data_IF_095919126355
#
_entry.id   IF_095919126355
#
_cell.length_a   1.000
_cell.length_b   1.000
_cell.length_c   1.000
_cell.angle_alpha   90.00
_cell.angle_beta   90.00
_cell.angle_gamma   90.00
#
_symmetry.space_group_name_H-M   'P 1'
#
loop_
_entity.id
_entity.type
_entity.pdbx_description
1 polymer ?
#
# COMPACT_ATOMS: atom_id res chain seq x y z
N UNK A 1 -53.67 28.85 -32.85
CA UNK A 1 -53.94 27.60 -33.06
C UNK A 1 -53.24 26.65 -32.07
N UNK A 2 -54.17 26.25 -31.04
CA UNK A 2 -55.25 27.26 -30.14
C UNK A 2 -54.93 27.03 -28.72
N UNK A 3 -55.71 27.77 -27.55
CA UNK A 3 -56.25 27.55 -26.65
C UNK A 3 -57.11 26.62 -26.77
N UNK A 4 -57.56 26.40 -25.04
CA UNK A 4 -57.53 27.04 -24.15
C UNK A 4 -57.41 25.95 -22.69
N UNK A 5 -57.36 26.92 -21.75
CA UNK A 5 -57.81 27.69 -20.40
C UNK A 5 -59.21 27.26 -19.76
N UNK A 6 -59.32 26.88 -19.02
CA UNK A 6 -60.51 27.01 -17.77
C UNK A 6 -60.48 27.44 -16.65
N UNK A 7 -60.92 28.49 -15.98
CA UNK A 7 -60.92 29.08 -14.97
C UNK A 7 -62.21 28.52 -14.60
N UNK A 8 -62.54 28.36 -12.91
CA UNK A 8 -63.65 28.79 -12.75
C UNK A 8 -63.72 28.92 -11.06
N UNK A 9 -64.99 29.50 -10.28
CA UNK A 9 -64.97 29.77 -9.06
C UNK A 9 -66.69 30.16 -8.76
N UNK A 10 -66.63 30.66 -7.11
CA UNK A 10 -66.42 31.05 -6.21
C UNK A 10 -66.76 30.45 -5.11
N UNK A 11 -66.48 31.36 -3.55
CA UNK A 11 -67.08 30.65 -2.40
C UNK A 11 -67.34 29.35 -1.85
N UNK A 12 -67.33 29.17 -0.24
CA UNK A 12 -67.08 29.87 0.84
C UNK A 12 -68.31 29.37 1.95
N UNK A 13 -67.32 30.25 2.91
CA UNK A 13 -67.97 30.29 4.07
C UNK A 13 -68.71 28.92 5.37
N UNK A 14 -68.05 29.32 6.31
CA UNK A 14 -68.59 28.70 7.90
C UNK A 14 -68.77 27.72 7.76
N UNK A 15 -68.17 26.42 8.71
CA UNK A 15 -68.84 26.03 10.08
C UNK A 15 -67.82 25.08 10.62
N UNK A 16 -67.53 26.18 11.76
CA UNK A 16 -66.96 25.68 13.14
C UNK A 16 -67.63 24.88 13.69
N UNK A 17 -66.97 23.95 14.92
CA UNK A 17 -67.07 23.47 15.72
C UNK A 17 -66.82 22.00 16.08
N UNK A 18 -65.90 21.81 17.55
CA UNK A 18 -65.36 20.51 17.76
C UNK A 18 -63.76 19.95 17.64
N UNK A 19 -62.60 20.63 17.60
CA UNK A 19 -61.76 19.78 17.90
C UNK A 19 -61.15 20.67 19.38
N UNK A 20 -61.01 20.76 20.66
CA UNK A 20 -60.57 21.29 21.71
C UNK A 20 -60.40 20.21 22.60
N UNK A 21 -58.58 19.88 22.43
CA UNK A 21 -58.63 18.47 23.20
C UNK A 21 -57.19 17.48 23.18
N UNK A 22 -56.58 18.27 21.72
CA UNK A 22 -55.52 17.58 21.24
C UNK A 22 -54.10 18.00 21.01
N UNK A 23 -54.60 19.72 20.84
CA UNK A 23 -53.13 21.17 21.12
C UNK A 23 -52.07 21.12 21.88
N UNK A 24 -52.72 20.55 23.08
CA UNK A 24 -51.66 20.96 24.27
C UNK A 24 -50.57 19.97 24.60
N UNK A 25 -50.88 18.81 23.92
CA UNK A 25 -49.38 17.84 23.78
C UNK A 25 -48.55 17.76 23.09
N UNK A 26 -48.85 18.20 21.80
CA UNK A 26 -47.66 18.45 20.59
C UNK A 26 -47.17 19.61 20.77
N UNK A 27 -47.63 20.62 21.53
CA UNK A 27 -46.89 21.58 22.23
C UNK A 27 -45.55 21.44 22.95
N UNK A 28 -45.47 20.53 24.00
CA UNK A 28 -44.74 20.03 24.80
C UNK A 28 -43.59 19.10 24.49
N UNK A 29 -43.49 18.53 23.35
CA UNK A 29 -42.96 17.54 22.80
C UNK A 29 -41.94 18.84 21.92
N UNK A 30 -42.43 19.33 20.76
CA UNK A 30 -41.34 20.34 20.48
C UNK A 30 -40.35 21.20 20.89
N UNK A 31 -40.52 21.21 22.54
CA UNK A 31 -39.88 22.07 23.32
C UNK A 31 -38.55 21.25 24.39
N UNK A 32 -38.99 19.80 24.24
CA UNK A 32 -38.03 19.07 24.47
C UNK A 32 -36.67 18.29 23.45
N UNK A 33 -37.03 18.92 22.09
CA UNK A 33 -36.46 18.70 21.01
C UNK A 33 -34.45 19.33 20.94
N UNK A 34 -35.04 20.33 21.26
CA UNK A 34 -33.70 21.35 20.90
C UNK A 34 -32.80 21.89 22.24
N UNK A 35 -32.71 20.50 23.08
CA UNK A 35 -31.44 20.60 24.50
C UNK A 35 -30.81 19.36 24.13
N UNK A 36 -30.33 18.05 23.07
CA UNK A 36 -29.71 17.34 22.85
C UNK A 36 -28.95 18.10 21.82
N UNK A 37 -28.32 19.08 21.47
CA UNK A 37 -26.87 19.23 20.77
C UNK A 37 -26.24 18.13 21.23
N UNK A 38 -25.61 17.02 20.28
CA UNK A 38 -24.52 16.32 21.32
C UNK A 38 -23.46 16.56 21.46
N UNK A 39 -22.60 17.75 22.38
CA UNK A 39 -22.05 18.40 22.28
C UNK A 39 -20.65 17.05 22.21
N UNK A 40 -19.84 17.46 20.98
CA UNK A 40 -18.99 16.01 20.28
C UNK A 40 -17.69 16.71 21.13
N UNK A 41 -17.21 15.21 21.62
CA UNK A 41 -16.27 15.56 22.31
C UNK A 41 -15.08 16.46 21.75
N UNK A 42 -14.68 17.24 22.46
CA UNK A 42 -13.29 18.13 22.51
C UNK A 42 -12.51 17.48 22.22
N UNK A 43 -11.13 17.97 21.61
CA UNK A 43 -9.69 17.90 21.95
C UNK A 43 -8.84 17.97 23.38
N UNK A 44 -8.46 17.37 24.09
CA UNK A 44 -7.93 17.67 25.28
C UNK A 44 -6.41 17.82 24.63
N UNK A 45 -6.00 16.99 23.91
CA UNK A 45 -4.62 16.88 23.61
C UNK A 45 -4.26 16.63 22.24
N UNK A 46 -3.32 17.45 21.82
CA UNK A 46 -3.07 16.23 19.97
C UNK A 46 -1.59 16.26 20.35
N UNK A 47 -0.87 15.45 19.65
CA UNK A 47 0.22 15.21 19.43
C UNK A 47 0.96 15.14 18.18
N UNK A 48 1.69 15.88 17.33
CA UNK A 48 2.20 15.73 16.31
C UNK A 48 3.41 15.49 15.72
N UNK A 49 3.89 13.89 15.74
CA UNK A 49 5.41 13.61 15.09
C UNK A 49 5.52 14.06 13.82
N UNK A 50 6.80 14.71 13.30
CA UNK A 50 6.73 14.54 12.38
C UNK A 50 8.65 14.10 11.91
N UNK A 51 9.22 13.77 10.90
CA UNK A 51 10.40 12.89 10.93
C UNK A 51 10.95 12.85 9.42
N UNK A 52 12.04 12.55 9.35
CA UNK A 52 12.52 12.62 8.13
C UNK A 52 13.72 11.94 8.07
N UNK A 53 14.17 11.28 6.81
CA UNK A 53 15.60 10.53 6.77
C UNK A 53 16.03 9.68 5.76
N UNK A 54 16.07 10.97 4.73
CA UNK A 54 16.87 10.97 3.93
C UNK A 54 17.96 10.66 3.16
N UNK A 55 19.11 11.61 1.94
CA UNK A 55 20.18 11.35 2.03
C UNK A 55 20.30 12.54 2.25
N UNK A 56 20.70 13.36 3.54
CA UNK A 56 21.18 14.26 4.24
C UNK A 56 22.37 13.65 5.00
N UNK A 57 23.09 14.78 5.01
CA UNK A 57 24.53 14.26 6.61
C UNK A 57 23.67 14.78 7.80
N UNK A 58 22.55 15.67 7.21
CA UNK A 58 21.92 16.22 8.62
C UNK A 58 20.46 15.46 9.05
N UNK A 59 20.52 14.36 8.79
CA UNK A 59 19.53 13.36 9.42
C UNK A 59 19.81 12.19 10.00
N UNK A 60 18.79 12.06 10.87
CA UNK A 60 16.97 12.17 10.94
C UNK A 60 16.92 13.75 11.35
N UNK A 61 15.58 14.22 10.63
CA UNK A 61 14.81 15.20 11.08
C UNK A 61 13.86 15.20 11.77
N UNK A 62 13.71 15.59 12.68
CA UNK A 62 12.45 15.58 13.79
C UNK A 62 11.38 16.80 14.33
N UNK A 63 10.23 16.78 14.30
CA UNK A 63 9.30 17.70 15.18
C UNK A 63 8.95 16.97 16.20
N UNK A 64 8.63 17.34 17.12
CA UNK A 64 7.57 17.04 18.37
C UNK A 64 6.83 18.25 18.80
N UNK A 65 5.62 17.89 18.38
CA UNK A 65 4.57 19.06 19.10
C UNK A 65 3.84 18.55 19.77
N UNK A 66 3.25 19.31 20.58
CA UNK A 66 2.42 18.74 21.80
C UNK A 66 1.38 19.89 21.86
N UNK A 67 0.07 20.04 21.44
CA UNK A 67 -0.86 21.02 21.77
C UNK A 67 -1.99 20.26 22.54
N UNK A 68 -2.14 21.25 24.00
CA UNK A 68 -2.61 20.73 25.52
C UNK A 68 -3.87 22.03 25.27
N UNK A 69 -5.31 22.02 25.82
CA UNK A 69 -6.00 22.87 26.25
C UNK A 69 -5.84 22.56 27.65
N UNK A 70 -5.76 24.38 27.87
CA UNK A 70 -5.87 24.98 29.12
C UNK A 70 -7.06 26.54 29.01
N UNK A 71 -7.87 25.78 30.05
CA UNK A 71 -9.69 26.92 30.20
C UNK A 71 -9.70 26.17 29.00
N UNK A 72 -10.22 27.61 28.01
CA UNK A 72 -10.38 28.48 26.74
C UNK A 72 -9.82 28.15 25.40
N UNK A 73 -8.66 27.98 25.98
CA UNK A 73 -7.65 28.46 24.60
C UNK A 73 -6.70 26.53 24.29
N UNK A 74 -6.15 27.02 23.52
CA UNK A 74 -4.92 25.40 23.03
C UNK A 74 -3.89 26.40 23.26
N UNK A 75 -2.73 25.74 23.58
CA UNK A 75 -1.46 25.91 23.64
C UNK A 75 -0.49 24.80 23.10
N UNK A 76 0.30 25.08 21.91
CA UNK A 76 1.34 24.16 21.44
C UNK A 76 2.43 24.92 21.84
N UNK A 77 3.43 24.02 22.62
CA UNK A 77 5.00 23.62 22.38
C UNK A 77 5.38 22.44 21.76
N UNK A 78 6.95 22.74 21.64
CA UNK A 78 7.54 21.37 20.96
C UNK A 78 8.69 21.75 21.11
N UNK A 79 9.52 20.77 20.32
CA UNK A 79 10.79 20.66 19.74
C UNK A 79 11.14 20.37 18.29
N UNK A 80 11.91 20.89 17.75
CA UNK A 80 12.66 20.73 16.53
C UNK A 80 14.09 19.80 17.02
N UNK A 81 14.46 19.10 15.84
CA UNK A 81 15.50 18.71 16.06
C UNK A 81 16.44 17.60 15.12
N UNK A 82 18.04 17.93 14.59
CA UNK A 82 18.42 17.20 13.59
C UNK A 82 19.59 16.72 14.12
N UNK A 83 20.57 15.27 13.51
CA UNK A 83 21.25 14.77 13.44
C UNK A 83 21.92 14.99 12.43
N UNK A 84 23.28 15.65 12.78
CA UNK A 84 24.42 15.75 11.86
C UNK A 84 25.78 14.48 11.94
N UNK A 85 26.12 13.57 10.91
CA UNK A 85 26.81 13.09 11.08
C UNK A 85 26.71 11.67 12.15
N UNK A 86 25.85 11.48 12.57
CA UNK A 86 25.32 10.76 13.62
C UNK A 86 25.18 11.19 14.73
N UNK A 87 25.53 12.34 15.19
CA UNK A 87 25.34 13.53 16.35
C UNK A 87 24.35 13.94 16.22
N UNK A 88 23.93 14.43 17.53
CA UNK A 88 22.88 15.21 18.08
C UNK A 88 23.45 16.56 17.67
N UNK A 89 22.82 17.27 16.42
CA UNK A 89 23.83 19.03 15.73
C UNK A 89 23.06 19.96 16.78
N UNK A 90 21.45 19.76 16.56
CA UNK A 90 20.19 20.45 17.15
C UNK A 90 19.25 20.36 17.88
N UNK A 91 19.25 21.25 18.75
CA UNK A 91 17.80 20.68 19.49
C UNK A 91 17.23 21.94 19.57
N UNK A 92 16.36 22.53 18.72
CA UNK A 92 15.31 24.09 18.82
C UNK A 92 13.68 23.70 19.78
N UNK A 93 14.23 24.62 21.10
CA UNK A 93 12.58 24.19 21.48
C UNK A 93 11.73 25.34 21.23
N UNK A 94 10.18 25.57 20.90
CA UNK A 94 9.79 26.52 20.14
C UNK A 94 8.44 26.99 20.76
N UNK A 95 8.61 28.20 20.72
CA UNK A 95 8.42 29.58 21.33
C UNK A 95 6.43 28.95 21.42
N UNK A 96 6.33 28.63 22.75
CA UNK A 96 4.53 28.41 23.47
C UNK A 96 4.01 29.81 22.19
N UNK A 97 2.86 28.61 21.42
CA UNK A 97 1.90 29.83 20.80
C UNK A 97 0.48 29.17 21.13
N UNK A 98 -0.40 30.40 21.16
CA UNK A 98 -1.98 30.01 21.33
C UNK A 98 -2.28 29.48 19.65
N UNK A 99 -2.86 28.35 20.15
CA UNK A 99 -3.87 28.09 18.68
C UNK A 99 -5.53 28.30 18.91
N UNK A 100 -5.55 28.75 17.52
CA UNK A 100 -7.49 29.13 17.73
C UNK A 100 -7.94 27.65 17.45
N UNK A 101 -9.35 27.58 18.37
CA UNK A 101 -9.66 26.14 18.41
C UNK A 101 -10.66 25.99 17.20
N UNK A 102 -10.85 26.78 15.78
CA UNK A 102 -11.17 26.39 14.50
C UNK A 102 -10.47 26.05 13.82
N UNK A 103 -8.67 25.47 14.02
CA UNK A 103 -7.88 25.05 13.62
C UNK A 103 -7.73 23.60 14.15
N UNK A 104 -8.15 23.12 15.60
CA UNK A 104 -8.49 21.89 16.33
C UNK A 104 -9.35 21.36 15.89
N UNK A 105 -10.63 22.04 15.74
CA UNK A 105 -11.82 21.55 15.26
C UNK A 105 -11.60 21.22 13.86
N UNK A 106 -11.10 22.15 12.85
CA UNK A 106 -10.66 21.16 11.32
C UNK A 106 -9.93 20.17 11.24
N UNK A 107 -8.80 20.02 12.37
CA UNK A 107 -8.21 18.72 12.07
C UNK A 107 -9.24 17.35 12.88
N UNK A 108 -9.78 18.03 13.86
CA UNK A 108 -10.56 16.76 14.33
C UNK A 108 -11.53 16.17 13.69
N UNK A 109 -12.20 17.12 12.68
CA UNK A 109 -13.45 16.79 11.57
C UNK A 109 -12.53 16.39 10.56
N UNK A 110 -11.10 16.50 10.56
CA UNK A 110 -10.59 15.79 8.96
C UNK A 110 -10.50 14.07 9.47
N UNK A 111 -10.10 14.11 10.56
CA UNK A 111 -9.09 12.74 11.47
C UNK A 111 -11.10 12.07 11.54
N UNK A 112 -11.89 12.62 11.57
CA UNK A 112 -13.26 11.29 12.03
C UNK A 112 -14.25 11.85 10.34
N UNK A 113 -13.43 12.08 9.18
CA UNK A 113 -13.91 11.85 8.49
C UNK A 113 -13.73 10.69 7.47
N UNK A 114 -14.76 9.93 6.56
CA UNK A 114 -15.29 8.81 6.52
C UNK A 114 -13.76 8.72 5.33
N UNK A 115 -12.98 7.49 5.08
CA UNK A 115 -11.64 7.10 4.59
C UNK A 115 -12.08 7.45 3.11
N UNK A 116 -11.08 8.46 2.11
CA UNK A 116 -11.30 8.59 0.84
C UNK A 116 -10.80 7.62 -0.38
N UNK A 117 -11.01 6.43 -1.12
CA UNK A 117 -10.28 5.89 -1.37
C UNK A 117 -9.64 6.13 -2.90
N UNK A 118 -9.81 7.14 -3.33
CA UNK A 118 -9.12 7.19 -4.45
C UNK A 118 -8.88 8.80 -4.35
N UNK A 119 -7.82 9.24 -5.53
CA UNK A 119 -7.86 10.81 -5.59
C UNK A 119 -8.54 11.41 -6.20
N UNK A 120 -8.96 12.33 -5.91
CA UNK A 120 -10.04 14.03 -6.50
C UNK A 120 -8.95 14.85 -6.80
N UNK A 121 -9.09 15.39 -8.46
CA UNK A 121 -8.09 16.17 -8.95
C UNK A 121 -8.43 17.48 -8.32
N UNK A 122 -9.61 17.93 -7.98
CA UNK A 122 -9.72 19.01 -7.74
C UNK A 122 -9.23 19.86 -6.35
N UNK A 123 -9.12 18.32 -5.42
CA UNK A 123 -9.11 18.73 -4.15
C UNK A 123 -7.64 18.92 -4.04
N UNK A 124 -6.83 18.09 -5.01
CA UNK A 124 -5.06 18.80 -5.18
C UNK A 124 -4.85 19.65 -5.99
N UNK A 125 -5.85 19.73 -6.31
CA UNK A 125 -5.45 21.61 -7.05
C UNK A 125 -5.32 21.81 -8.44
N UNK A 126 -5.59 20.20 -9.06
CA UNK A 126 -5.51 20.01 -10.58
C UNK A 126 -6.82 19.92 -11.22
N UNK A 127 -6.61 20.18 -12.69
CA UNK A 127 -8.03 19.78 -13.57
C UNK A 127 -7.59 18.80 -14.38
N UNK A 128 -8.70 18.26 -14.71
CA UNK A 128 -8.69 16.91 -16.02
C UNK A 128 -7.99 17.09 -17.15
N UNK A 129 -8.29 18.23 -17.80
CA UNK A 129 -6.85 18.82 -18.62
C UNK A 129 -5.62 18.83 -18.58
N UNK A 130 -5.58 19.52 -17.44
CA UNK A 130 -4.01 19.29 -16.65
C UNK A 130 -3.32 18.37 -17.36
N UNK A 131 -3.94 16.98 -16.45
CA UNK A 131 -3.49 15.67 -15.91
C UNK A 131 -3.83 14.83 -17.63
N UNK A 132 -4.63 15.48 -18.64
CA UNK A 132 -4.98 14.80 -19.57
C UNK A 132 -3.54 15.05 -21.02
N UNK A 133 -3.80 16.10 -20.55
CA UNK A 133 -2.02 16.97 -21.23
C UNK A 133 -0.74 16.19 -20.77
N UNK A 134 -0.72 15.53 -19.33
CA UNK A 134 0.26 14.90 -19.18
C UNK A 134 0.15 13.79 -19.66
N UNK A 135 -0.47 12.92 -19.84
CA UNK A 135 -1.57 11.87 -20.51
C UNK A 135 -1.02 11.51 -21.38
N UNK A 136 -1.53 12.79 -22.45
CA UNK A 136 -1.35 12.61 -23.95
C UNK A 136 0.47 12.93 -24.11
N UNK A 137 1.15 13.43 -24.06
CA UNK A 137 2.40 13.53 -23.66
C UNK A 137 2.91 12.45 -23.61
N UNK A 138 2.85 11.72 -22.81
CA UNK A 138 3.61 10.25 -22.63
C UNK A 138 3.19 9.50 -23.77
N UNK A 139 2.08 9.32 -23.72
CA UNK A 139 1.48 8.47 -25.05
C UNK A 139 1.48 8.83 -25.94
N UNK A 140 2.07 9.89 -26.61
CA UNK A 140 2.62 10.12 -27.95
C UNK A 140 4.04 10.99 -27.97
N UNK A 141 5.03 10.09 -27.27
CA UNK A 141 5.97 10.88 -26.78
C UNK A 141 6.86 9.18 -27.67
N UNK A 142 7.79 9.96 -29.24
CA UNK A 142 8.53 9.35 -30.11
C UNK A 142 8.74 7.81 -29.80
N UNK A 143 9.48 7.60 -28.62
CA UNK A 143 9.81 6.36 -28.39
C UNK A 143 8.51 5.21 -27.63
N UNK A 144 7.42 5.89 -27.11
CA UNK A 144 6.58 5.37 -26.61
C UNK A 144 5.57 5.26 -28.14
N UNK A 145 5.58 5.57 -29.08
CA UNK A 145 4.37 5.25 -30.21
C UNK A 145 5.29 4.44 -30.62
N UNK A 146 6.97 4.19 -30.88
CA UNK A 146 7.62 3.13 -31.60
C UNK A 146 7.38 2.32 -30.97
N UNK A 147 7.35 2.38 -30.06
CA UNK A 147 7.71 0.86 -29.09
C UNK A 147 6.06 0.30 -28.87
N UNK A 148 5.22 0.94 -28.64
CA UNK A 148 3.52 -0.17 -29.00
C UNK A 148 3.43 0.24 -30.32
N UNK A 149 3.89 0.63 -31.70
CA UNK A 149 3.24 0.50 -32.76
C UNK A 149 2.15 -0.70 -33.26
N UNK A 150 2.51 -1.82 -32.40
CA UNK A 150 1.80 -2.75 -32.70
C UNK A 150 0.60 -3.54 -31.77
N UNK A 151 0.83 -2.11 -30.85
CA UNK A 151 -0.28 -2.38 -29.39
C UNK A 151 -1.57 -0.69 -29.86
N UNK A 152 -1.08 -0.18 -30.98
CA UNK A 152 -1.56 1.16 -31.07
C UNK A 152 -3.31 1.47 -30.55
N UNK A 153 -3.78 0.58 -30.92
CA UNK A 153 -5.73 0.44 -30.87
C UNK A 153 -5.75 0.18 -29.45
N UNK A 154 -4.97 -0.54 -28.93
CA UNK A 154 -5.22 -0.27 -27.24
C UNK A 154 -4.87 0.32 -27.02
N UNK A 155 -3.75 1.42 -26.96
CA UNK A 155 -2.65 2.57 -26.19
C UNK A 155 -4.08 3.56 -26.57
N UNK A 156 -4.78 3.80 -27.71
CA UNK A 156 -6.08 4.95 -28.18
C UNK A 156 -7.02 4.39 -27.34
N UNK A 157 -7.35 3.28 -27.05
CA UNK A 157 -8.74 2.77 -26.27
C UNK A 157 -8.20 3.15 -24.42
N UNK A 158 -6.77 2.63 -24.26
CA UNK A 158 -6.40 3.29 -22.59
C UNK A 158 -6.72 4.40 -22.68
N UNK A 159 -6.16 5.71 -23.74
CA UNK A 159 -6.06 6.80 -23.53
C UNK A 159 -7.41 7.53 -23.60
N UNK A 160 -8.26 7.35 -24.35
CA UNK A 160 -10.06 7.55 -24.42
C UNK A 160 -10.58 6.80 -22.80
N UNK A 161 -10.22 6.04 -22.69
CA UNK A 161 -10.69 5.64 -21.28
C UNK A 161 -10.62 6.42 -19.89
N UNK A 162 -9.36 6.76 -19.66
CA UNK A 162 -8.35 8.04 -19.20
C UNK A 162 -8.92 9.27 -19.27
N UNK A 163 -9.75 9.59 -20.15
CA UNK A 163 -10.58 10.39 -20.18
C UNK A 163 -12.34 10.87 -18.98
N UNK A 164 -12.55 9.51 -18.41
CA UNK A 164 -13.40 9.43 -18.16
C UNK A 164 -12.79 9.40 -16.44
N UNK A 165 -13.76 10.24 -15.27
CA UNK A 165 -13.32 10.36 -14.27
C UNK A 165 -13.02 9.17 -13.50
N UNK A 166 -13.85 8.30 -13.60
CA UNK A 166 -13.17 6.86 -12.37
C UNK A 166 -11.91 6.24 -12.57
N UNK A 167 -11.61 5.82 -14.21
CA UNK A 167 -10.35 5.55 -14.19
C UNK A 167 -9.32 6.11 -14.64
N UNK A 168 -9.36 7.60 -14.82
CA UNK A 168 -8.51 8.96 -14.34
C UNK A 168 -8.39 9.00 -12.86
N UNK A 169 -9.25 9.20 -12.12
CA UNK A 169 -8.99 8.47 -10.65
C UNK A 169 -8.12 7.52 -10.04
N UNK A 170 -8.50 6.41 -10.63
CA UNK A 170 -8.20 4.92 -10.03
C UNK A 170 -6.32 5.24 -11.25
N UNK A 171 -6.09 5.75 -12.16
CA UNK A 171 -4.91 5.82 -12.93
C UNK A 171 -3.67 6.99 -11.85
N UNK A 172 -4.37 7.94 -11.22
CA UNK A 172 -4.04 8.99 -10.48
C UNK A 172 -3.92 8.34 -9.05
N UNK A 173 -4.60 7.94 -8.17
CA UNK A 173 -4.21 6.90 -7.21
C UNK A 173 -3.43 6.09 -7.15
N UNK A 174 -3.12 5.28 -8.20
CA UNK A 174 -1.73 4.43 -8.37
C UNK A 174 -0.30 5.33 -8.29
N UNK A 175 -0.14 6.52 -9.22
CA UNK A 175 0.65 7.48 -8.95
C UNK A 175 1.18 7.86 -7.52
N UNK A 176 0.11 7.75 -6.87
CA UNK A 176 0.42 8.23 -4.84
C UNK A 176 0.53 7.00 -4.45
N UNK A 177 0.50 6.14 -4.64
CA UNK A 177 0.70 4.37 -4.21
C UNK A 177 2.00 4.24 -4.28
N UNK A 178 2.72 4.89 -5.58
CA UNK A 178 4.00 5.05 -5.42
C UNK A 178 5.11 5.64 -4.55
N UNK A 179 6.43 5.05 -4.32
CA UNK A 179 7.16 4.83 -3.50
C UNK A 179 8.58 5.09 -4.08
N UNK A 180 9.48 6.06 -3.80
CA UNK A 180 10.74 6.58 -4.04
C UNK A 180 11.35 5.70 -3.06
N UNK A 181 12.87 4.75 -3.04
CA UNK A 181 13.74 4.25 -2.56
C UNK A 181 14.08 5.07 -0.97
N UNK A 182 14.30 6.03 -1.05
CA UNK A 182 15.69 7.04 -0.43
C UNK A 182 15.02 7.85 0.10
N UNK A 183 13.36 8.37 0.18
CA UNK A 183 13.11 9.60 1.20
C UNK A 183 11.70 9.25 1.66
N UNK A 184 12.57 9.49 3.14
CA UNK A 184 11.89 8.64 3.94
C UNK A 184 10.93 9.98 5.30
N UNK A 185 9.99 10.43 4.79
CA UNK A 185 9.42 11.44 4.96
C UNK A 185 7.86 11.10 5.78
N UNK A 186 7.67 11.32 7.63
CA UNK A 186 6.31 10.77 7.96
C UNK A 186 6.02 12.01 8.92
N UNK A 187 4.89 11.83 8.89
CA UNK A 187 4.36 12.56 10.03
C UNK A 187 2.96 11.99 10.54
N UNK A 188 2.93 12.06 11.86
CA UNK A 188 1.98 11.02 12.84
C UNK A 188 1.28 12.35 13.68
N UNK A 189 -0.33 12.25 13.47
CA UNK A 189 -1.46 13.02 14.36
C UNK A 189 -2.01 11.91 15.30
N UNK A 190 -2.06 12.66 16.75
CA UNK A 190 -2.76 11.92 17.88
C UNK A 190 -3.71 12.91 18.02
N UNK A 191 -4.94 12.42 18.52
CA UNK A 191 -6.04 13.96 19.41
C UNK A 191 -6.29 13.03 20.40
N UNK A 192 -6.65 13.20 21.91
CA UNK A 192 -7.21 12.34 22.90
C UNK A 192 -8.05 13.80 22.92
N UNK A 193 -9.52 13.23 22.94
CA UNK A 193 -10.33 13.57 23.23
C UNK A 193 -11.53 13.89 24.76
N UNK A 194 -11.94 14.41 25.04
CA UNK A 194 -12.52 15.03 26.01
C UNK A 194 -13.65 13.71 27.24
N UNK A 195 -13.93 12.76 26.01
CA UNK A 195 -14.28 11.56 26.93
C UNK A 195 -13.28 10.62 26.55
N UNK A 196 -11.94 10.78 26.67
CA UNK A 196 -11.13 10.06 26.67
C UNK A 196 -10.85 9.11 25.56
N UNK A 197 -11.28 9.14 24.39
CA UNK A 197 -11.24 8.23 23.08
C UNK A 197 -10.14 8.77 22.23
N UNK A 198 -9.30 8.07 21.55
CA UNK A 198 -8.14 8.44 20.99
C UNK A 198 -8.54 8.19 19.42
N UNK A 199 -7.98 9.57 18.68
CA UNK A 199 -8.14 9.43 16.90
C UNK A 199 -6.77 9.56 16.74
N UNK A 200 -6.31 8.57 15.55
CA UNK A 200 -4.88 8.55 15.05
C UNK A 200 -4.92 8.56 13.55
N UNK A 201 -3.77 9.19 13.21
CA UNK A 201 -3.70 9.04 11.70
C UNK A 201 -2.10 9.58 11.03
N UNK A 202 -1.32 8.85 10.09
CA UNK A 202 -0.06 9.20 9.98
C UNK A 202 -0.36 8.85 8.03
N UNK A 203 1.00 10.17 7.75
CA UNK A 203 1.29 9.87 6.36
C UNK A 203 1.65 8.46 5.92
N UNK A 204 1.87 8.11 4.60
CA UNK A 204 2.54 6.79 4.16
C UNK A 204 3.75 6.95 3.23
N UNK A 205 3.47 8.45 2.36
CA UNK A 205 3.91 8.45 0.97
C UNK A 205 4.44 9.66 1.17
N UNK A 206 5.99 9.56 0.25
CA UNK A 206 6.42 11.21 -0.44
C UNK A 206 6.11 11.86 -1.01
N UNK A 207 4.65 11.48 -1.57
CA UNK A 207 4.21 11.80 -2.56
C UNK A 207 3.44 13.52 -1.97
N UNK A 208 2.84 14.37 -3.12
CA UNK A 208 2.10 15.49 -3.23
C UNK A 208 1.27 15.86 -2.12
N UNK A 209 1.39 16.32 -1.07
CA UNK A 209 0.33 16.64 0.16
C UNK A 209 0.71 15.60 1.54
N UNK A 210 1.64 14.22 1.10
CA UNK A 210 2.08 13.15 1.85
C UNK A 210 0.94 12.46 1.95
N UNK A 211 0.30 12.27 0.92
CA UNK A 211 -0.98 11.68 0.54
C UNK A 211 -0.07 10.19 0.10
N UNK A 212 -0.84 9.04 0.33
CA UNK A 212 -2.38 8.99 0.95
C UNK A 212 -1.74 9.04 2.48
N UNK A 213 -2.63 8.94 3.48
CA UNK A 213 -2.59 8.85 5.00
C UNK A 213 -3.58 7.79 5.58
N UNK A 214 -3.24 7.09 6.70
CA UNK A 214 -3.86 6.33 7.29
C UNK A 214 -4.42 6.59 8.32
N UNK A 215 -5.56 6.04 8.96
CA UNK A 215 -6.51 6.32 10.14
C UNK A 215 -5.81 5.31 11.21
N UNK A 216 -5.76 4.93 12.21
CA UNK A 216 -5.60 4.41 13.35
C UNK A 216 -6.26 3.26 13.24
N UNK A 217 -7.25 2.66 12.60
CA UNK A 217 -8.12 1.22 12.02
C UNK A 217 -7.15 0.75 10.55
N UNK A 218 -6.22 1.55 10.10
CA UNK A 218 -5.43 1.21 8.99
C UNK A 218 -5.85 1.73 7.62
N UNK A 219 -7.23 2.53 7.66
CA UNK A 219 -7.87 2.77 6.31
C UNK A 219 -7.40 4.07 5.75
N UNK A 220 -7.44 3.59 4.44
CA UNK A 220 -6.05 4.76 3.78
C UNK A 220 -7.50 5.69 3.02
N UNK A 221 -6.74 6.86 3.52
CA UNK A 221 -7.48 8.17 2.26
C UNK A 221 -6.88 8.74 1.93
N UNK A 222 -7.58 9.26 0.67
CA UNK A 222 -6.66 10.58 -0.05
C UNK A 222 -7.27 11.87 -0.07
N UNK A 223 -8.25 12.09 0.99
CA UNK A 223 -8.77 13.61 1.10
C UNK A 223 -7.71 14.35 1.85
N UNK A 224 -7.90 15.38 1.14
CA UNK A 224 -6.36 16.53 1.32
C UNK A 224 -6.49 17.16 2.94
N UNK A 225 -7.54 17.29 3.59
CA UNK A 225 -7.77 18.06 4.45
C UNK A 225 -7.16 17.58 5.55
N UNK A 226 -6.80 16.75 5.85
CA UNK A 226 -6.17 16.14 7.24
C UNK A 226 -4.56 16.64 6.68
N UNK A 227 -3.68 16.81 5.63
CA UNK A 227 -2.84 17.07 5.10
C UNK A 227 -2.39 18.80 5.48
N UNK A 228 -4.04 19.73 5.01
CA UNK A 228 -4.44 20.92 5.29
C UNK A 228 -4.18 21.16 6.63
N UNK A 229 -5.33 20.46 7.74
CA UNK A 229 -5.38 20.69 8.41
C UNK A 229 -3.85 20.46 9.70
N UNK A 230 -2.98 19.58 9.18
CA UNK A 230 -1.73 19.57 10.11
C UNK A 230 -1.34 20.40 9.53
N UNK A 231 -1.05 20.98 8.09
CA UNK A 231 -0.36 21.98 7.50
C UNK A 231 -0.57 23.30 8.57
N UNK A 232 -1.55 23.66 9.07
CA UNK A 232 -2.16 24.95 9.77
C UNK A 232 -1.60 25.34 11.11
N UNK A 233 -1.16 23.96 11.96
CA UNK A 233 -0.81 23.55 13.26
C UNK A 233 0.96 23.82 13.15
N UNK A 234 1.50 23.21 12.43
CA UNK A 234 2.88 23.32 12.04
C UNK A 234 3.42 24.34 12.02
N UNK A 235 4.40 24.44 12.96
CA UNK A 235 5.55 25.99 12.86
C UNK A 235 6.17 26.16 11.80
N UNK A 236 6.75 27.45 11.71
CA UNK A 236 7.69 27.57 10.08
C UNK A 236 8.85 26.19 9.64
N UNK A 237 9.46 26.33 10.75
CA UNK A 237 10.48 25.73 10.55
C UNK A 237 10.64 23.79 11.44
N UNK A 238 9.05 23.42 11.15
CA UNK A 238 8.89 21.64 11.30
C UNK A 238 8.90 21.43 9.95
N UNK A 239 9.60 19.99 10.55
CA UNK A 239 10.00 18.73 9.37
C UNK A 239 8.45 18.73 8.80
N UNK A 240 8.82 18.39 7.34
CA UNK A 240 7.88 18.07 6.41
C UNK A 240 7.31 19.00 6.12
N UNK A 241 6.76 20.00 6.71
CA UNK A 241 6.02 21.58 6.52
C UNK A 241 5.97 21.70 5.52
N UNK A 242 7.14 22.21 4.67
CA UNK A 242 7.54 22.05 3.06
C UNK A 242 6.54 21.61 2.61
N UNK A 243 6.70 20.04 2.71
CA UNK A 243 6.04 18.88 1.34
C UNK A 243 4.61 19.06 1.66
N UNK A 244 3.91 19.35 3.27
CA UNK A 244 2.26 19.67 3.05
C UNK A 244 1.71 20.78 2.55
N UNK A 245 2.71 22.00 2.14
CA UNK A 245 2.65 23.36 1.05
C UNK A 245 3.28 23.58 0.11
N UNK A 246 3.48 22.46 -0.24
CA UNK A 246 4.15 22.20 -1.50
C UNK A 246 3.15 22.56 -2.76
N UNK A 247 4.07 22.88 -4.04
CA UNK A 247 2.96 22.52 -5.44
C UNK A 247 3.32 21.55 -5.98
N UNK A 248 2.19 20.87 -6.80
CA UNK A 248 2.47 19.88 -7.41
C UNK A 248 3.16 20.35 -8.94
N UNK A 249 4.57 19.88 -8.74
CA UNK A 249 5.44 20.32 -9.93
C UNK A 249 5.47 18.98 -10.25
N UNK A 250 6.34 17.85 -10.28
CA UNK A 250 6.62 16.82 -10.67
C UNK A 250 4.82 16.09 -11.18
N UNK A 251 4.10 16.59 -11.88
CA UNK A 251 3.12 15.74 -12.25
C UNK A 251 2.80 14.96 -13.77
N UNK A 252 3.82 15.06 -14.01
CA UNK A 252 4.44 13.95 -15.54
C UNK A 252 5.02 13.01 -14.59
N UNK A 253 5.89 12.66 -13.74
CA UNK A 253 6.13 11.74 -12.98
C UNK A 253 5.66 10.64 -12.41
N UNK A 254 4.32 11.42 -11.67
CA UNK A 254 3.52 11.17 -11.59
C UNK A 254 1.85 10.02 -11.86
N UNK A 255 2.01 10.40 -13.17
CA UNK A 255 1.13 10.26 -14.26
C UNK A 255 1.81 8.95 -14.45
N UNK A 256 2.95 9.27 -15.29
CA UNK A 256 3.96 7.69 -15.67
C UNK A 256 4.25 6.49 -14.57
N UNK A 257 3.79 6.62 -13.43
CA UNK A 257 3.66 5.79 -12.69
C UNK A 257 2.65 5.52 -12.47
N UNK A 258 1.47 5.86 -12.85
CA UNK A 258 0.00 5.93 -12.51
C UNK A 258 -0.62 4.40 -14.16
N UNK A 259 0.31 4.99 -14.99
CA UNK A 259 0.60 4.41 -16.51
C UNK A 259 1.33 3.68 -16.58
N UNK A 260 2.10 2.99 -15.68
CA UNK A 260 3.14 2.18 -15.63
C UNK A 260 3.07 0.92 -15.72
N UNK A 261 2.09 0.46 -14.88
CA UNK A 261 1.55 -1.19 -15.19
C UNK A 261 1.01 -1.40 -16.71
N UNK A 262 -0.37 -0.18 -17.03
CA UNK A 262 -0.67 -0.51 -18.44
C UNK A 262 -0.11 -0.63 -19.53
N UNK A 263 1.27 0.14 -19.58
CA UNK A 263 2.05 0.51 -20.27
C UNK A 263 3.00 -0.79 -20.47
N UNK A 264 3.63 -0.99 -19.30
CA UNK A 264 4.48 -2.51 -19.28
C UNK A 264 3.34 -3.28 -19.83
N UNK A 265 2.34 -3.85 -20.01
CA UNK A 265 1.44 -5.17 -19.93
C UNK A 265 1.24 -4.64 -21.68
N UNK A 266 1.10 -3.85 -22.15
CA UNK A 266 1.16 -2.99 -23.60
C UNK A 266 2.59 -3.35 -24.36
N UNK A 267 3.71 -3.28 -23.73
CA UNK A 267 5.09 -3.41 -24.28
C UNK A 267 5.22 -4.76 -24.62
N UNK A 268 4.95 -5.46 -22.96
CA UNK A 268 4.87 -7.04 -23.26
C UNK A 268 3.67 -7.90 -24.35
N UNK A 269 2.83 -6.61 -24.31
CA UNK A 269 1.87 -7.44 -25.77
C UNK A 269 2.37 -7.33 -27.35
N UNK A 270 3.17 -6.02 -27.34
CA UNK A 270 3.95 -5.20 -28.58
C UNK A 270 5.06 -6.25 -29.20
N UNK A 271 6.06 -6.75 -28.11
CA UNK A 271 7.32 -7.60 -28.16
C UNK A 271 7.27 -9.08 -28.14
N UNK A 272 6.71 -9.16 -27.30
CA UNK A 272 6.67 -11.11 -26.58
C UNK A 272 4.80 -11.31 -26.65
N UNK A 273 4.52 -11.15 -28.00
CA UNK A 273 2.53 -11.31 -27.89
C UNK A 273 2.08 -12.46 -28.03
N UNK A 274 3.34 -13.63 -28.26
CA UNK A 274 2.83 -14.99 -28.66
C UNK A 274 3.29 -15.65 -27.03
N UNK A 275 4.45 -15.52 -26.32
CA UNK A 275 5.31 -15.87 -25.58
C UNK A 275 4.27 -15.39 -24.30
N UNK A 276 3.15 -14.07 -24.16
CA UNK A 276 2.05 -13.81 -23.34
C UNK A 276 0.93 -14.47 -23.34
N UNK A 277 0.53 -15.35 -24.77
CA UNK A 277 -0.60 -15.91 -25.12
C UNK A 277 -0.13 -17.21 -24.47
N UNK A 278 0.94 -18.27 -24.67
CA UNK A 278 1.19 -19.08 -23.67
C UNK A 278 0.92 -19.12 -22.14
N UNK A 279 1.79 -17.83 -21.96
CA UNK A 279 1.14 -18.19 -20.47
C UNK A 279 -0.35 -18.00 -20.09
N UNK A 280 -0.90 -17.05 -20.75
CA UNK A 280 -2.38 -16.95 -20.24
C UNK A 280 -3.07 -18.33 -20.51
N UNK A 281 -2.76 -19.19 -21.62
CA UNK A 281 -3.52 -20.74 -21.46
C UNK A 281 -2.88 -21.49 -20.64
N UNK A 282 -2.63 -21.04 -19.65
CA UNK A 282 -2.03 -21.76 -18.48
C UNK A 282 -2.07 -21.08 -17.04
N UNK A 283 -1.51 -19.70 -16.69
CA UNK A 283 -2.16 -18.92 -16.42
C UNK A 283 -2.78 -17.58 -15.94
N UNK A 284 -3.25 -17.28 -14.22
CA UNK A 284 -3.82 -15.90 -13.84
C UNK A 284 -2.55 -15.03 -14.04
N UNK A 285 -2.09 -14.08 -15.23
CA UNK A 285 -0.88 -13.06 -15.68
C UNK A 285 -1.51 -12.09 -14.28
N UNK A 286 -1.08 -11.45 -13.43
CA UNK A 286 -1.00 -10.62 -12.77
C UNK A 286 -0.16 -9.05 -12.77
N UNK A 287 0.81 -9.05 -13.50
CA UNK A 287 1.67 -8.18 -14.01
C UNK A 287 2.29 -9.37 -14.90
N UNK A 288 3.04 -8.55 -15.80
CA UNK A 288 4.12 -8.80 -16.81
C UNK A 288 4.94 -7.48 -17.68
N UNK A 289 6.11 -7.26 -17.08
CA UNK A 289 7.09 -6.19 -17.66
C UNK A 289 8.55 -7.06 -19.07
N UNK A 290 8.50 -6.25 -19.88
CA UNK A 290 9.77 -6.29 -20.75
C UNK A 290 11.25 -6.12 -19.84
N UNK A 291 12.15 -6.83 -19.65
CA UNK A 291 13.51 -6.21 -19.12
C UNK A 291 14.18 -6.51 -20.37
N UNK A 292 14.97 -5.44 -20.29
CA UNK A 292 16.63 -4.97 -21.60
C UNK A 292 17.52 -5.44 -20.48
N UNK A 293 17.78 -6.72 -20.28
CA UNK A 293 19.04 -7.07 -19.72
C UNK A 293 20.57 -5.81 -20.41
N UNK A 294 21.41 -5.28 -19.08
CA UNK A 294 22.17 -4.19 -19.58
C UNK A 294 23.53 -4.68 -20.36
N UNK A 295 23.60 -6.51 -20.43
CA UNK A 295 24.63 -7.24 -20.85
C UNK A 295 24.41 -8.69 -21.78
N UNK A 296 22.99 -8.51 -22.05
CA UNK A 296 22.41 -9.75 -22.96
C UNK A 296 22.03 -9.51 -24.06
N UNK A 297 21.74 -9.80 -25.45
CA UNK A 297 21.24 -9.37 -26.30
C UNK A 297 19.81 -9.35 -26.73
N UNK A 298 19.59 -10.86 -25.62
CA UNK A 298 18.41 -11.28 -25.86
C UNK A 298 16.97 -10.63 -25.01
N UNK A 299 15.67 -10.12 -25.01
CA UNK A 299 14.84 -9.66 -24.33
C UNK A 299 13.90 -10.67 -23.94
N UNK A 300 14.13 -10.40 -22.20
CA UNK A 300 13.57 -10.90 -21.03
C UNK A 300 12.63 -10.55 -20.69
N UNK A 301 11.35 -11.31 -20.21
CA UNK A 301 10.07 -11.12 -19.48
C UNK A 301 9.85 -11.67 -18.24
N UNK A 302 9.67 -10.40 -16.98
CA UNK A 302 9.36 -10.63 -15.52
C UNK A 302 7.73 -10.69 -15.48
N UNK A 303 7.25 -11.89 -15.20
CA UNK A 303 5.93 -12.16 -14.91
C UNK A 303 5.60 -12.56 -13.37
N UNK A 304 4.55 -11.98 -13.10
CA UNK A 304 3.71 -12.72 -11.91
C UNK A 304 2.41 -13.27 -12.27
N UNK A 305 2.72 -15.00 -11.86
CA UNK A 305 1.89 -15.85 -12.36
C UNK A 305 0.80 -16.38 -11.28
N UNK A 306 -0.39 -16.66 -11.72
CA UNK A 306 -0.71 -17.48 -10.56
C UNK A 306 -1.95 -18.81 -11.48
N UNK A 307 -1.61 -19.64 -10.93
CA UNK A 307 -2.97 -20.68 -10.88
C UNK A 307 -4.05 -20.35 -10.99
N UNK A 308 -5.29 -20.77 -12.26
CA UNK A 308 -6.35 -20.18 -11.98
C UNK A 308 -7.14 -20.37 -10.99
N UNK A 309 -7.23 -21.60 -10.02
CA UNK A 309 -7.71 -21.73 -8.82
C UNK A 309 -6.92 -21.52 -7.72
N UNK A 310 -5.33 -20.54 -7.31
CA UNK A 310 -4.58 -20.70 -6.81
C UNK A 310 -5.50 -19.68 -6.00
N UNK A 311 -5.34 -19.55 -4.37
CA UNK A 311 -5.78 -18.23 -3.31
C UNK A 311 -5.33 -16.56 -4.56
N UNK A 312 -6.01 -16.01 -4.25
CA UNK A 312 -5.82 -14.21 -5.22
C UNK A 312 -5.04 -13.49 -4.14
N UNK A 313 -4.51 -13.70 -3.43
CA UNK A 313 -3.23 -13.41 -2.58
C UNK A 313 -2.10 -14.16 -2.85
N UNK A 314 -1.96 -15.27 -3.56
CA UNK A 314 -0.81 -16.04 -3.61
C UNK A 314 -0.13 -15.90 -5.95
N UNK A 315 1.05 -15.63 -5.47
CA UNK A 315 1.63 -16.06 -6.98
C UNK A 315 3.31 -15.97 -7.02
N UNK A 316 4.15 -16.73 -7.89
CA UNK A 316 5.10 -16.92 -8.31
C UNK A 316 5.32 -15.71 -9.33
N UNK A 317 6.88 -15.51 -9.03
CA UNK A 317 7.05 -14.14 -9.60
C UNK A 317 8.76 -15.06 -10.41
N UNK A 318 8.86 -14.52 -11.98
CA UNK A 318 9.30 -15.25 -13.02
C UNK A 318 10.35 -14.59 -13.65
N UNK A 319 11.37 -14.94 -14.08
CA UNK A 319 12.18 -13.77 -15.20
C UNK A 319 12.12 -15.20 -16.57
N UNK A 320 11.28 -15.01 -17.71
CA UNK A 320 11.40 -15.69 -18.88
C UNK A 320 12.09 -15.05 -19.98
N UNK A 321 13.23 -16.05 -20.41
CA UNK A 321 14.07 -15.33 -21.78
C UNK A 321 13.23 -16.12 -23.04
N UNK A 322 13.49 -14.43 -23.69
CA UNK A 322 12.93 -14.87 -25.36
C UNK A 322 13.58 -14.94 -26.19
N UNK A 323 12.58 -15.57 -27.54
CA UNK A 323 13.26 -15.88 -28.87
C UNK A 323 12.60 -15.04 -29.86
N UNK A 324 13.01 -13.75 -30.06
CA UNK A 324 11.93 -13.03 -30.56
C UNK A 324 10.71 -12.85 -29.54
N UNK A 325 9.38 -13.35 -30.58
CA UNK A 325 7.57 -13.22 -29.58
C UNK A 325 7.36 -14.01 -29.01
N UNK A 326 8.20 -14.81 -28.76
CA UNK A 326 8.24 -16.29 -27.72
C UNK A 326 9.17 -16.94 -26.43
N UNK A 327 8.41 -17.69 -25.80
CA UNK A 327 9.12 -17.99 -24.88
C UNK A 327 10.85 -18.50 -24.91
N UNK A 328 11.59 -18.62 -24.59
CA UNK A 328 13.07 -19.59 -25.19
C UNK A 328 12.90 -21.12 -24.46
N UNK A 329 11.96 -21.58 -23.79
CA UNK A 329 12.03 -22.54 -23.29
C UNK A 329 10.51 -23.39 -23.37
N UNK A 330 9.94 -22.67 -23.89
CA UNK A 330 8.62 -22.66 -24.50
C UNK A 330 7.60 -23.69 -22.60
N UNK A 331 7.64 -24.94 -23.49
CA UNK A 331 6.13 -25.49 -22.39
C UNK A 331 7.15 -26.31 -21.21
N UNK A 332 8.60 -25.88 -20.93
CA UNK A 332 9.02 -26.77 -20.35
C UNK A 332 9.14 -25.67 -18.97
N UNK A 333 9.08 -23.97 -19.21
CA UNK A 333 8.85 -22.71 -18.40
C UNK A 333 7.15 -23.05 -18.21
N UNK A 334 6.44 -23.33 -19.01
CA UNK A 334 5.26 -23.78 -17.91
C UNK A 334 4.92 -24.73 -17.47
N UNK A 335 5.26 -26.13 -17.64
CA UNK A 335 5.30 -27.09 -16.65
C UNK A 335 6.14 -26.78 -15.57
N UNK A 336 7.60 -26.13 -15.73
CA UNK A 336 8.10 -26.07 -14.12
C UNK A 336 7.67 -25.08 -13.38
N UNK A 337 6.73 -23.44 -13.94
CA UNK A 337 6.06 -22.44 -13.22
C UNK A 337 5.03 -23.52 -12.36
N UNK A 338 4.30 -24.37 -13.35
CA UNK A 338 2.99 -24.99 -12.93
C UNK A 338 3.29 -26.05 -12.02
N UNK A 339 4.08 -26.88 -11.75
CA UNK A 339 4.58 -27.69 -10.63
C UNK A 339 4.74 -26.63 -9.54
N UNK A 340 6.24 -26.22 -9.97
CA UNK A 340 6.16 -25.22 -8.09
C UNK A 340 4.73 -24.97 -7.52
N UNK A 341 3.78 -23.73 -8.10
CA UNK A 341 2.71 -23.59 -7.88
C UNK A 341 2.20 -24.17 -7.46
N UNK A 342 1.81 -25.72 -7.92
CA UNK A 342 0.91 -26.99 -7.28
C UNK A 342 1.58 -27.21 -6.35
N UNK A 343 2.62 -27.59 -5.94
CA UNK A 343 3.72 -28.35 -4.65
C UNK A 343 2.60 -27.28 -3.46
N UNK A 344 2.93 -26.04 -3.91
CA UNK A 344 2.51 -24.60 -2.94
C UNK A 344 0.72 -25.18 -2.68
N UNK A 345 -0.30 -25.10 -3.37
CA UNK A 345 -1.36 -25.43 -3.62
C UNK A 345 -2.19 -26.63 -2.77
N UNK A 346 -0.47 -27.68 -2.88
CA UNK A 346 -1.08 -29.17 -2.37
C UNK A 346 -0.72 -28.76 -0.65
N UNK A 347 -0.23 -27.72 -0.19
CA UNK A 347 -0.25 -28.07 0.89
C UNK A 347 -1.11 -27.46 1.79
N UNK A 348 -2.48 -28.32 3.11
CA UNK A 348 -2.89 -27.68 3.30
C UNK A 348 -3.02 -26.71 4.41
N UNK A 349 -1.44 -26.64 4.95
CA UNK A 349 -1.26 -25.33 6.04
C UNK A 349 -0.91 -24.14 5.00
N UNK A 350 -0.12 -24.05 3.86
CA UNK A 350 0.01 -23.02 3.20
C UNK A 350 -1.38 -22.44 3.04
N UNK A 351 -2.20 -23.34 2.49
CA UNK A 351 -3.45 -23.04 1.45
C UNK A 351 -4.56 -22.61 2.81
N UNK A 352 -4.46 -22.74 3.87
CA UNK A 352 -5.04 -22.16 5.47
C UNK A 352 -4.50 -21.06 5.75
N UNK A 353 -3.45 -20.73 5.57
CA UNK A 353 -2.44 -19.47 5.75
C UNK A 353 -3.29 -18.33 4.69
N UNK A 354 -2.84 -18.42 3.78
CA UNK A 354 -3.36 -17.97 2.77
C UNK A 354 -5.12 -17.37 3.25
N UNK A 355 -5.77 -18.44 3.56
CA UNK A 355 -7.25 -17.88 3.26
C UNK A 355 -7.39 -17.69 4.62
N UNK A 356 -6.85 -17.74 5.65
CA UNK A 356 -6.62 -17.14 7.18
C UNK A 356 -6.30 -15.59 6.92
N UNK A 357 -5.33 -15.36 5.88
CA UNK A 357 -4.71 -13.58 5.96
C UNK A 357 -4.78 -13.35 4.57
N UNK A 358 -6.43 -12.69 3.72
CA UNK A 358 -6.73 -12.38 2.31
C UNK A 358 -6.04 -11.62 2.05
N UNK A 359 -5.53 -10.46 2.94
CA UNK A 359 -5.04 -9.27 2.76
C UNK A 359 -3.53 -9.04 2.82
N UNK A 360 -3.04 -10.09 3.81
CA UNK A 360 -1.06 -10.50 3.42
C UNK A 360 -0.83 -11.72 1.62
N UNK A 361 -0.27 -10.37 1.11
CA UNK A 361 0.18 -11.43 -0.30
C UNK A 361 1.50 -12.18 0.21
N UNK A 362 1.69 -13.55 -0.78
CA UNK A 362 2.55 -14.42 -0.72
C UNK A 362 3.08 -14.52 -1.89
N UNK A 363 4.31 -14.80 -2.34
CA UNK A 363 5.46 -14.80 -3.24
C UNK A 363 6.09 -15.72 -3.03
N UNK A 364 6.28 -16.35 -4.43
CA UNK A 364 7.59 -17.49 -4.60
C UNK A 364 8.41 -16.69 -5.51
N UNK A 365 9.64 -16.68 -5.51
CA UNK A 365 10.43 -16.49 -6.45
C UNK A 365 10.81 -17.46 -7.51
N UNK A 366 11.04 -17.53 -8.80
CA UNK A 366 11.38 -18.58 -9.86
C UNK A 366 13.00 -18.23 -10.39
N UNK A 367 13.76 -18.71 -10.17
CA UNK A 367 15.22 -18.14 -11.10
C UNK A 367 15.79 -16.99 -10.43
N UNK A 368 14.83 -15.52 -10.19
CA UNK A 368 14.97 -14.23 -10.10
C UNK A 368 14.19 -14.08 -8.99
N UNK A 369 14.70 -12.49 -7.97
CA UNK A 369 14.66 -12.33 -6.84
C UNK A 369 15.20 -12.76 -5.58
N UNK A 370 14.03 -12.22 -4.03
CA UNK A 370 14.81 -12.27 -3.16
C UNK A 370 14.89 -14.01 -2.76
N UNK A 371 13.75 -14.66 -2.88
CA UNK A 371 13.46 -15.60 -2.14
C UNK A 371 13.62 -16.76 -3.28
N UNK A 372 14.56 -17.01 -3.93
CA UNK A 372 14.72 -18.26 -4.54
C UNK A 372 15.60 -19.24 -4.21
N UNK A 373 14.82 -20.32 -3.69
CA UNK A 373 15.37 -21.71 -3.28
C UNK A 373 16.48 -22.42 -4.04
N UNK A 374 18.04 -21.60 -3.88
CA UNK A 374 18.96 -22.18 -4.42
C UNK A 374 19.72 -22.87 -4.04
N UNK A 375 21.00 -24.23 -4.19
CA UNK A 375 21.13 -24.94 -3.51
C UNK A 375 21.93 -24.59 -1.74
N UNK A 376 22.46 -23.37 -2.18
CA UNK A 376 22.91 -22.68 -1.12
C UNK A 376 21.74 -22.54 0.31
N UNK A 377 20.55 -21.69 -0.36
CA UNK A 377 19.07 -21.63 0.42
C UNK A 377 18.78 -23.01 1.13
N UNK A 378 18.81 -23.96 0.17
CA UNK A 378 18.22 -25.50 0.85
C UNK A 378 19.16 -26.32 1.91
N UNK A 379 20.99 -25.88 1.51
CA UNK A 379 21.66 -26.17 2.50
C UNK A 379 21.40 -25.79 3.79
N UNK A 380 21.09 -24.22 3.87
CA UNK A 380 21.20 -23.92 5.04
C UNK A 380 19.97 -23.95 5.64
N UNK A 381 18.38 -24.24 4.76
CA UNK A 381 17.15 -24.84 5.69
C UNK A 381 17.60 -26.15 6.75
N UNK A 382 18.33 -26.99 5.76
CA UNK A 382 18.48 -28.28 6.41
C UNK A 382 19.63 -28.25 7.29
N UNK A 383 20.24 -27.76 7.21
CA UNK A 383 21.06 -27.57 8.41
C UNK A 383 20.49 -26.76 9.66
N UNK A 384 19.91 -26.02 9.87
CA UNK A 384 18.42 -25.39 10.35
C UNK A 384 17.63 -26.08 10.92
N UNK A 385 17.11 -26.57 10.44
CA UNK A 385 16.25 -27.95 10.41
C UNK A 385 16.54 -28.99 11.23
N UNK A 386 18.03 -29.76 11.12
CA UNK A 386 18.90 -30.44 12.50
C UNK A 386 19.42 -29.83 13.56
N UNK A 387 19.95 -28.62 13.69
CA UNK A 387 20.32 -27.70 14.76
C UNK A 387 19.02 -27.88 15.76
N UNK A 388 17.94 -27.83 14.75
CA UNK A 388 16.51 -27.54 15.76
C UNK A 388 15.76 -29.05 16.07
N UNK A 389 16.31 -29.79 15.82
CA UNK A 389 15.97 -31.35 16.05
C UNK A 389 14.81 -31.65 15.11
N UNK A 390 14.52 -30.87 13.89
CA UNK A 390 13.57 -30.85 13.31
C UNK A 390 13.70 -31.53 11.67
N UNK A 391 12.66 -32.57 11.80
CA UNK A 391 12.97 -32.94 9.91
C UNK A 391 14.02 -33.79 9.91
N UNK A 392 14.66 -34.55 10.29
CA UNK A 392 16.13 -35.14 10.76
C UNK A 392 16.55 -36.21 9.33
N UNK A 393 15.00 -36.42 8.83
CA UNK A 393 15.13 -36.94 7.60
C UNK A 393 15.66 -36.41 6.40
N UNK A 394 15.36 -35.29 6.19
CA UNK A 394 15.93 -33.95 5.23
C UNK A 394 17.53 -34.49 4.83
N UNK A 395 17.71 -35.19 5.73
CA UNK A 395 19.39 -35.01 5.48
C UNK A 395 19.71 -37.03 4.69
N UNK A 396 19.41 -37.93 4.90
CA UNK A 396 19.06 -39.11 4.68
C UNK A 396 18.27 -39.00 3.25
N UNK A 397 17.05 -38.05 3.01
CA UNK A 397 15.93 -38.36 1.92
C UNK A 397 16.13 -36.66 1.07
N UNK A 398 17.11 -36.53 0.50
CA UNK A 398 17.45 -35.75 -0.75
C UNK A 398 16.19 -35.40 -1.19
N UNK A 399 15.71 -36.25 -2.07
CA UNK A 399 14.15 -36.08 -3.07
C UNK A 399 12.84 -35.35 -2.15
N UNK A 400 13.20 -35.38 -0.45
CA UNK A 400 11.69 -34.73 -0.17
C UNK A 400 12.27 -32.61 -0.23
N UNK A 401 13.33 -32.43 -0.64
CA UNK A 401 14.22 -31.24 -1.02
C UNK A 401 13.95 -31.08 -2.65
N UNK A 402 14.00 -31.95 -3.36
CA UNK A 402 14.11 -32.34 -5.15
C UNK A 402 12.22 -31.31 -5.67
N UNK A 403 11.94 -29.56 -5.79
CA UNK A 403 10.57 -29.78 -6.01
C UNK A 403 10.25 -28.98 -5.11
N UNK A 404 10.59 -28.69 -3.15
CA UNK A 404 10.52 -27.73 -2.82
C UNK A 404 11.12 -26.48 -3.15
N UNK A 405 10.12 -25.74 -2.36
CA UNK A 405 9.72 -24.54 -2.99
C UNK A 405 10.06 -23.29 -1.50
N UNK A 406 10.20 -22.11 -1.59
CA UNK A 406 10.09 -21.58 -0.65
C UNK A 406 9.05 -19.73 -0.93
N UNK A 407 8.51 -19.64 0.13
CA UNK A 407 7.32 -18.90 0.27
C UNK A 407 7.83 -17.60 1.04
N UNK A 408 7.38 -16.41 0.38
CA UNK A 408 7.32 -15.23 1.83
C UNK A 408 6.01 -14.92 1.65
N UNK A 409 5.78 -14.88 3.15
CA UNK A 409 4.46 -14.06 3.27
C UNK A 409 5.05 -12.77 3.93
N UNK A 410 3.88 -11.58 3.60
CA UNK A 410 4.18 -10.05 3.42
C UNK A 410 5.37 -9.15 2.96
N UNK A 411 5.01 -7.84 3.64
CA UNK A 411 6.43 -6.94 3.50
C UNK A 411 7.75 -7.10 4.28
N UNK A 412 7.55 -7.41 5.60
CA UNK A 412 8.40 -8.29 6.70
C UNK A 412 8.98 -9.51 6.21
N UNK A 413 9.14 -9.71 5.28
CA UNK A 413 8.67 -11.95 4.65
C UNK A 413 8.81 -12.46 6.61
N UNK A 414 7.76 -13.40 6.20
CA UNK A 414 7.77 -14.34 7.02
C UNK A 414 8.39 -16.00 5.53
N UNK A 415 9.16 -16.78 5.75
CA UNK A 415 9.70 -17.35 5.11
C UNK A 415 9.09 -18.90 5.59
N UNK A 416 8.37 -19.36 4.11
CA UNK A 416 7.85 -20.59 4.55
C UNK A 416 8.82 -21.75 3.45
N UNK A 417 8.91 -22.38 3.93
CA UNK A 417 9.55 -23.87 2.77
C UNK A 417 8.36 -25.10 2.77
N UNK A 418 7.70 -25.05 1.59
CA UNK A 418 7.03 -26.57 1.40
C UNK A 418 7.84 -27.38 0.55
N UNK A 419 7.67 -28.53 1.32
CA UNK A 419 8.32 -29.73 0.36
C UNK A 419 7.91 -29.98 -0.32
N UNK A 420 8.48 -31.15 -0.94
CA UNK A 420 7.58 -32.06 -2.46
C UNK A 420 6.93 -32.77 -1.58
N UNK A 421 6.63 -32.91 -0.68
CA UNK A 421 5.16 -34.21 0.13
C UNK A 421 4.18 -33.55 0.68
N UNK A 422 4.58 -31.90 0.70
CA UNK A 422 2.98 -31.15 0.54
C UNK A 422 3.57 -30.69 1.80
N UNK A 423 4.42 -31.36 3.30
CA UNK A 423 4.15 -30.30 4.11
C UNK A 423 5.03 -29.04 4.33
N UNK A 424 4.20 -28.56 4.90
CA UNK A 424 5.07 -27.10 4.92
C UNK A 424 5.60 -26.26 6.29
N UNK A 425 6.83 -26.02 6.48
CA UNK A 425 7.65 -25.01 7.25
C UNK A 425 7.73 -23.98 7.71
N UNK A 426 7.01 -23.30 8.78
CA UNK A 426 7.38 -21.76 8.72
C UNK A 426 8.84 -21.70 9.44
N UNK A 427 9.54 -21.52 8.62
CA UNK A 427 11.18 -21.85 8.66
C UNK A 427 11.59 -20.38 9.68
N UNK A 428 11.34 -19.03 9.27
CA UNK A 428 11.80 -17.78 10.23
C UNK A 428 11.34 -16.90 9.03
N UNK A 429 12.20 -15.57 10.29
CA UNK A 429 10.73 -14.35 10.01
C UNK A 429 11.97 -13.29 9.78
N UNK A 430 11.76 -12.17 8.79
CA UNK A 430 12.89 -11.27 8.91
C UNK A 430 12.76 -10.31 10.44
N UNK A 431 13.23 -9.77 10.98
CA UNK A 431 13.75 -9.12 12.07
C UNK A 431 14.52 -7.73 11.66
N UNK A 432 13.96 -6.38 11.51
CA UNK A 432 14.89 -5.37 11.47
C UNK A 432 16.07 -4.79 12.98
N UNK A 433 15.25 -5.80 14.05
CA UNK A 433 15.94 -5.47 15.48
C UNK A 433 16.43 -6.92 15.88
N UNK A 434 17.65 -6.70 16.80
CA UNK A 434 17.96 -8.22 17.62
C UNK A 434 17.17 -9.11 17.86
N UNK A 435 17.69 -10.40 17.98
CA UNK A 435 16.85 -11.35 19.07
C UNK A 435 16.75 -10.69 20.36
N UNK A 436 14.99 -10.61 20.79
CA UNK A 436 14.95 -10.33 22.49
C UNK A 436 15.38 -12.02 22.85
N UNK A 437 15.75 -11.72 24.44
CA UNK A 437 15.95 -13.34 25.17
C UNK A 437 14.72 -14.15 24.97
N UNK A 438 15.04 -15.33 24.84
CA UNK A 438 13.93 -16.68 24.54
C UNK A 438 13.44 -16.73 22.71
N UNK A 439 14.15 -15.95 21.65
CA UNK A 439 13.89 -16.12 20.27
C UNK A 439 14.83 -16.64 20.00
N UNK A 440 15.62 -17.51 19.24
CA UNK A 440 17.10 -17.74 18.07
C UNK A 440 17.04 -17.03 17.16
N UNK A 441 17.54 -16.49 17.40
CA UNK A 441 18.84 -15.52 15.68
C UNK A 441 19.34 -17.22 15.31
N UNK A 442 19.03 -16.40 13.91
CA UNK A 442 19.61 -17.40 13.05
C UNK A 442 20.19 -16.72 11.79
N UNK A 443 20.94 -17.29 10.78
CA UNK A 443 21.56 -16.14 9.65
C UNK A 443 20.31 -16.15 8.28
N UNK A 444 20.76 -14.69 8.14
CA UNK A 444 20.36 -13.94 6.74
C UNK A 444 20.26 -15.01 5.83
N UNK A 445 18.89 -15.54 4.91
CA UNK A 445 18.77 -15.37 4.07
C UNK A 445 20.01 -15.75 2.89
N UNK A 446 20.81 -16.38 2.00
CA UNK A 446 22.13 -16.35 1.22
C UNK A 446 21.35 -15.05 -0.28
N UNK A 447 21.51 -14.19 -0.36
CA UNK A 447 20.97 -13.11 -1.64
C UNK A 447 22.13 -13.82 -2.62
N UNK A 448 22.41 -14.82 -3.11
CA UNK A 448 22.78 -15.17 -3.92
C UNK A 448 24.50 -15.93 -3.20
N UNK A 449 25.09 -15.90 -4.76
CA UNK A 449 26.75 -16.98 -4.22
C UNK A 449 27.85 -16.30 -3.78
N UNK A 450 28.16 -14.67 -4.32
CA UNK A 450 28.92 -13.60 -4.09
C UNK A 450 28.64 -12.64 -2.40
N UNK A 451 27.61 -12.83 -2.05
CA UNK A 451 27.21 -11.67 -1.11
C UNK A 451 27.82 -11.93 0.03
N UNK A 452 29.27 -11.45 0.27
CA UNK A 452 29.48 -11.04 1.37
C UNK A 452 29.40 -9.34 2.23
N UNK A 453 28.22 -8.67 1.76
CA UNK A 453 27.38 -7.66 2.07
C UNK A 453 27.11 -7.55 3.06
N UNK A 454 27.37 -8.20 4.66
CA UNK A 454 26.61 -7.66 5.76
C UNK A 454 26.42 -6.89 6.79
N UNK A 455 25.39 -6.67 5.67
CA UNK A 455 24.51 -5.74 6.61
C UNK A 455 23.50 -6.65 7.89
N UNK A 456 23.78 -6.29 8.88
CA UNK A 456 23.22 -6.75 10.30
C UNK A 456 21.94 -7.19 10.39
N UNK A 457 21.51 -7.80 9.28
CA UNK A 457 19.64 -8.23 9.06
C UNK A 457 19.98 -9.56 10.20
N UNK A 458 18.87 -9.82 10.96
CA UNK A 458 18.57 -10.92 11.84
C UNK A 458 17.48 -11.60 11.44
N UNK A 459 17.32 -12.83 11.03
CA UNK A 459 16.58 -13.73 11.10
C UNK A 459 16.19 -14.12 12.23
N UNK A 460 14.61 -14.28 12.37
CA UNK A 460 14.26 -14.89 13.78
C UNK A 460 13.97 -16.55 13.41
N UNK A 461 14.73 -17.74 13.65
CA UNK A 461 14.08 -18.97 13.55
C UNK A 461 13.17 -19.73 14.38
N UNK A 462 12.43 -19.99 13.21
CA UNK A 462 10.80 -20.64 13.79
C UNK A 462 10.42 -22.30 13.87
N UNK A 463 11.10 -22.87 12.82
CA UNK A 463 11.75 -24.10 13.07
C UNK A 463 9.76 -25.00 13.39
N UNK A 464 8.00 -24.49 13.20
CA UNK A 464 7.17 -24.92 13.44
C UNK A 464 6.84 -25.61 11.66
N UNK A 465 6.96 -26.82 11.84
CA UNK A 465 6.65 -28.30 10.94
C UNK A 465 5.00 -28.41 10.64
N UNK A 466 4.44 -27.87 9.16
CA UNK A 466 2.97 -28.95 9.23
C UNK A 466 2.92 -29.79 8.34
N UNK A 467 2.41 -31.05 9.08
CA UNK A 467 2.13 -31.98 7.99
C UNK A 467 1.26 -31.81 6.63
N UNK A 468 1.63 -32.66 5.86
CA UNK A 468 0.34 -33.08 4.59
C UNK A 468 -1.04 -32.91 5.48
N UNK A 469 -1.22 -33.20 6.28
CA UNK A 469 -2.46 -33.33 6.93
C UNK A 469 -3.06 -31.76 7.31
N UNK A 470 -1.68 -30.50 7.27
CA UNK A 470 -2.17 -29.58 7.57
C UNK A 470 -2.07 -29.30 9.23
N UNK A 471 -1.47 -30.29 10.27
CA UNK A 471 -1.44 -29.92 11.71
C UNK A 471 -0.02 -29.85 11.93
N UNK A 472 0.25 -29.06 13.40
CA UNK A 472 1.59 -28.53 13.23
C UNK A 472 1.76 -29.69 14.36
N UNK A 473 3.20 -30.51 14.06
CA UNK A 473 4.37 -31.46 14.58
C UNK A 473 4.92 -30.76 15.96
N UNK A 474 4.35 -30.73 17.33
CA UNK A 474 4.83 -30.67 18.24
C UNK A 474 6.50 -31.09 18.27
#
# INVERSE_FOLDING_TARGET
MDASINRWSVSGDSRAKRICGFALICALWFFFADAQAQSHPEATRISIHSYWAGFSPCTPRKTELTIERKGAAYHLSGTVSSECHGRPDLTEVLPVRIVPVAQIERLVTAMKAAPQPLVELRAIGLSDQRVQKAIDRILTAPDTVEALSSTQVKTDVLRDSLRQPGPLARMMTKGFDATHSDDYPYIAVEAVLSDGSTLSAHSVSQQYLMLPWKNGAGQVTYATDMARATLALLPSQATNRQRLNARLEDLDTLVEMGLSEPLMRLGVEAMAGKALKTLEATFKIRNAAMVMPIEQEDPQMDADLQLPDSPANFSLTTRLSLVGDTLAHGDEDIARIAAQLKVVQAAPAMVARMKSAPSTVFRMSDDFGSAVLKTRTAAQFVQQMQAMHKLPELETNPEVMQGAVMVEEGKAPIYWMVLADHRAVLWKQYSSAPATPGTMSCSAIPMGDDDALGTAIWDLCQGKVYGADGKEFH
#
